data_IF_891134029622
#
_entry.id   IF_891134029622
#
_cell.length_a   1.000
_cell.length_b   1.000
_cell.length_c   1.000
_cell.angle_alpha   90.00
_cell.angle_beta   90.00
_cell.angle_gamma   90.00
#
_symmetry.space_group_name_H-M   'P 1'
#
loop_
_entity.id
_entity.type
_entity.pdbx_description
1 polymer ?
#
# COMPACT_ATOMS: atom_id res chain seq x y z
N UNK A 1 -22.57 -16.21 0.29
CA UNK A 1 -21.31 -15.26 -0.32
C UNK A 1 -21.17 -14.10 0.94
N UNK A 2 -20.30 -13.10 1.03
CA UNK A 2 -20.01 -12.20 2.27
C UNK A 2 -20.13 -10.95 1.22
N UNK A 3 -20.75 -10.09 2.03
CA UNK A 3 -20.99 -8.44 1.86
C UNK A 3 -20.19 -7.44 2.26
N UNK A 4 -20.01 -6.81 1.38
CA UNK A 4 -18.56 -5.41 2.00
C UNK A 4 -19.02 -4.16 1.18
N UNK A 5 -18.98 -3.18 1.95
CA UNK A 5 -18.83 -1.66 0.67
C UNK A 5 -17.87 -2.09 -0.10
N UNK A 6 -16.03 -2.46 0.35
CA UNK A 6 -14.94 -2.30 -0.58
C UNK A 6 -14.39 -3.83 -0.27
N UNK A 7 -14.48 -3.65 -0.98
CA UNK A 7 -13.17 -5.23 -1.81
C UNK A 7 -12.12 -4.13 -2.17
N UNK A 8 -10.80 -4.98 -1.64
CA UNK A 8 -9.18 -4.26 -1.86
C UNK A 8 -8.60 -5.72 -2.25
N UNK A 9 -7.83 -5.50 -3.66
CA UNK A 9 -7.01 -6.69 -3.51
C UNK A 9 -5.56 -6.01 -3.31
N UNK A 10 -4.87 -6.54 -2.63
CA UNK A 10 -3.47 -6.65 -2.51
C UNK A 10 -3.19 -5.56 -0.77
N UNK A 11 -2.78 -5.84 -0.12
CA UNK A 11 -2.09 -5.58 1.25
C UNK A 11 -0.93 -5.13 1.14
N UNK A 12 -0.34 -4.36 0.38
CA UNK A 12 1.00 -3.71 0.33
C UNK A 12 0.40 -2.40 1.12
N UNK A 13 1.48 -1.61 0.75
CA UNK A 13 1.19 0.24 0.97
C UNK A 13 0.26 0.84 0.93
N UNK A 14 0.04 0.91 -0.59
CA UNK A 14 -1.20 1.38 -0.99
C UNK A 14 -2.83 0.50 -0.18
N UNK A 15 -2.70 -0.58 -0.70
CA UNK A 15 -4.07 -1.09 -0.28
C UNK A 15 -4.43 -1.18 1.47
N UNK A 16 -3.29 -1.24 2.08
CA UNK A 16 -3.40 -1.31 3.36
C UNK A 16 -3.84 0.08 3.72
N UNK A 17 -3.27 1.54 3.42
CA UNK A 17 -3.13 2.44 3.84
C UNK A 17 -4.59 2.89 3.48
N UNK A 18 -5.42 2.21 1.99
CA UNK A 18 -6.48 2.46 1.79
C UNK A 18 -7.81 2.08 2.68
N UNK A 19 -7.24 0.91 3.03
CA UNK A 19 -7.95 0.06 3.80
C UNK A 19 -8.22 0.62 5.13
N UNK A 20 -7.04 1.23 5.64
CA UNK A 20 -7.22 2.04 7.21
C UNK A 20 -8.12 3.12 6.87
N UNK A 21 -7.70 3.93 6.00
CA UNK A 21 -8.40 5.62 5.51
C UNK A 21 -10.25 4.88 5.63
N UNK A 22 -10.62 4.05 4.75
CA UNK A 22 -11.92 3.64 4.29
C UNK A 22 -12.80 3.23 5.50
N UNK A 23 -11.88 2.25 6.53
CA UNK A 23 -12.39 1.66 7.71
C UNK A 23 -12.99 3.32 8.54
N UNK A 24 -11.60 3.72 8.66
CA UNK A 24 -12.33 4.88 9.69
C UNK A 24 -13.63 5.77 9.30
N UNK A 25 -13.72 6.12 8.01
CA UNK A 25 -15.24 6.52 7.78
C UNK A 25 -16.20 5.38 7.63
N UNK A 26 -15.85 4.61 8.49
CA UNK A 26 -17.41 3.51 8.77
C UNK A 26 -17.19 2.80 7.66
N UNK A 27 -17.08 2.53 6.30
CA UNK A 27 -16.96 1.32 5.48
C UNK A 27 -16.72 -0.10 5.82
N UNK A 28 -16.96 -1.24 5.49
CA UNK A 28 -17.13 -2.68 5.45
C UNK A 28 -15.75 -2.78 4.87
N UNK A 29 -14.49 -3.17 4.81
CA UNK A 29 -13.69 -3.36 3.95
C UNK A 29 -13.57 -4.90 4.36
N UNK A 30 -13.36 -5.61 2.93
CA UNK A 30 -12.76 -6.91 2.83
C UNK A 30 -10.80 -6.58 2.06
N UNK A 31 -9.71 -6.91 2.74
CA UNK A 31 -8.64 -7.06 2.27
C UNK A 31 -8.37 -8.43 1.79
N UNK A 32 -8.11 -8.88 0.34
CA UNK A 32 -7.51 -9.84 0.15
C UNK A 32 -5.76 -10.15 -0.14
N UNK A 33 -5.11 -10.99 0.42
CA UNK A 33 -3.95 -10.57 0.44
C UNK A 33 -3.20 -12.38 0.14
N UNK A 34 -2.12 -12.34 -0.88
CA UNK A 34 -1.80 -13.85 -1.39
C UNK A 34 -0.88 -14.14 -0.12
N UNK A 35 0.48 -13.12 0.46
CA UNK A 35 1.15 -13.54 1.25
C UNK A 35 1.58 -12.03 2.63
N UNK A 36 1.45 -12.17 3.57
CA UNK A 36 1.89 -11.14 4.32
C UNK A 36 3.27 -10.92 4.40
N UNK A 37 3.90 -9.89 4.62
CA UNK A 37 5.58 -9.96 5.02
C UNK A 37 6.14 -10.49 5.64
N UNK A 38 6.90 -10.90 6.28
CA UNK A 38 7.84 -11.30 7.69
C UNK A 38 7.66 -10.07 8.56
N UNK A 39 7.86 -10.35 9.78
CA UNK A 39 8.13 -9.45 11.38
C UNK A 39 9.22 -8.83 11.07
N UNK A 40 8.88 -7.65 11.38
CA UNK A 40 10.00 -6.75 11.52
C UNK A 40 10.93 -7.53 12.91
N UNK A 41 12.31 -7.15 12.93
CA UNK A 41 13.09 -7.50 14.20
C UNK A 41 13.94 -6.38 13.98
N UNK A 42 14.47 -5.74 15.17
CA UNK A 42 15.60 -4.41 15.10
C UNK A 42 17.16 -5.07 14.44
N UNK A 43 17.40 -6.22 15.08
CA UNK A 43 18.75 -6.87 14.63
C UNK A 43 18.71 -7.41 12.54
N UNK A 44 17.56 -7.51 12.20
CA UNK A 44 17.66 -7.77 11.06
C UNK A 44 18.34 -6.67 9.68
N UNK A 45 18.91 -7.52 8.97
CA UNK A 45 19.52 -6.68 7.60
C UNK A 45 18.40 -5.91 6.93
N UNK A 46 19.61 -4.62 6.06
CA UNK A 46 17.93 -3.93 5.51
C UNK A 46 17.67 -3.92 4.56
N UNK A 47 16.35 -3.63 4.54
CA UNK A 47 15.54 -4.47 2.26
C UNK A 47 16.26 -3.47 1.79
N UNK A 48 16.61 -4.06 0.69
CA UNK A 48 16.93 -3.60 -0.95
C UNK A 48 15.50 -2.40 -1.06
N UNK A 49 14.99 -3.16 -0.71
CA UNK A 49 13.15 -1.94 -1.04
C UNK A 49 13.23 -0.81 -0.27
N UNK A 50 13.74 0.41 -0.72
CA UNK A 50 13.70 1.51 0.56
C UNK A 50 12.55 2.70 -0.37
N UNK A 51 12.35 3.62 0.22
CA UNK A 51 10.91 4.68 -0.86
C UNK A 51 10.90 5.78 0.38
N UNK A 52 11.38 7.06 -0.74
CA UNK A 52 11.60 7.97 0.23
C UNK A 52 10.40 8.80 0.32
N UNK A 53 9.68 8.54 2.01
CA UNK A 53 8.35 8.72 1.68
C UNK A 53 8.79 10.12 2.41
N UNK A 54 7.72 11.38 1.59
CA UNK A 54 7.57 12.57 1.59
C UNK A 54 6.97 13.39 2.84
N UNK A 55 7.06 14.58 3.35
CA UNK A 55 5.92 14.77 4.54
C UNK A 55 4.72 14.86 4.09
N UNK A 56 4.07 15.04 3.02
CA UNK A 56 2.41 14.42 2.71
C UNK A 56 2.01 13.45 3.06
N UNK A 57 3.36 12.20 2.60
CA UNK A 57 2.64 10.79 2.65
C UNK A 57 2.98 10.27 4.21
N UNK A 58 3.91 10.99 5.05
CA UNK A 58 4.28 11.21 6.16
C UNK A 58 2.42 11.54 7.11
N UNK A 59 2.07 12.91 6.66
CA UNK A 59 0.64 12.99 7.09
C UNK A 59 -0.40 12.06 6.42
N UNK A 60 -0.39 11.48 5.77
CA UNK A 60 -1.57 10.47 5.40
C UNK A 60 -1.01 9.32 5.84
N UNK A 61 0.10 8.74 6.18
CA UNK A 61 0.28 7.88 7.28
C UNK A 61 -0.27 8.08 8.96
N UNK A 62 0.28 9.39 9.16
CA UNK A 62 -0.47 9.56 10.28
C UNK A 62 -2.10 9.68 10.81
N UNK A 63 -2.58 10.22 9.53
CA UNK A 63 -3.97 10.12 9.21
C UNK A 63 -4.70 8.65 9.08
N UNK A 64 -3.96 7.77 8.75
CA UNK A 64 -4.72 6.57 8.65
C UNK A 64 -4.04 5.74 9.94
N UNK A 65 -3.40 6.29 10.82
CA UNK A 65 -3.02 5.66 12.65
C UNK A 65 -1.55 5.02 12.18
N UNK A 66 -1.21 5.03 11.48
CA UNK A 66 0.33 3.95 11.18
C UNK A 66 1.47 4.58 11.42
N UNK A 67 1.71 5.94 12.05
CA UNK A 67 2.54 6.58 12.03
C UNK A 67 3.50 5.92 12.92
N UNK A 68 2.71 6.33 14.25
CA UNK A 68 2.97 5.76 15.40
C UNK A 68 3.76 4.40 15.66
N UNK A 69 3.03 3.33 14.69
CA UNK A 69 4.12 2.06 14.28
C UNK A 69 5.08 2.15 13.84
N UNK A 70 5.20 3.07 12.90
CA UNK A 70 6.67 3.31 12.16
C UNK A 70 8.02 3.91 13.15
N UNK A 71 7.39 4.78 13.87
CA UNK A 71 8.25 5.31 15.00
C UNK A 71 8.54 4.60 15.55
N UNK A 72 7.95 3.30 15.88
CA UNK A 72 8.82 2.19 16.66
C UNK A 72 9.90 1.03 15.76
N UNK A 73 9.73 1.27 14.70
CA UNK A 73 10.97 0.78 13.69
C UNK A 73 11.96 2.19 13.40
N UNK A 74 13.03 1.54 12.02
CA UNK A 74 13.59 2.13 11.07
C UNK A 74 13.53 3.36 10.65
N UNK A 75 13.51 4.64 10.74
CA UNK A 75 13.48 5.65 9.92
C UNK A 75 14.73 6.38 9.83
N UNK A 76 15.02 6.56 8.74
CA UNK A 76 16.16 7.89 8.30
C UNK A 76 15.62 8.82 7.53
N UNK A 77 15.38 10.41 8.33
CA UNK A 77 14.89 11.59 7.74
C UNK A 77 16.35 11.55 6.54
N UNK A 78 15.70 12.51 5.58
CA UNK A 78 16.57 13.37 4.47
C UNK A 78 16.03 14.64 4.78
N UNK A 79 17.33 14.83 4.56
CA UNK A 79 17.11 16.80 4.62
C UNK A 79 17.32 17.42 2.49
N UNK A 80 18.17 16.11 2.09
CA UNK A 80 18.19 16.98 0.96
C UNK A 80 18.29 15.76 -0.25
N UNK A 81 17.61 16.21 -1.73
CA UNK A 81 18.01 14.99 -2.45
C UNK A 81 18.25 16.01 -4.02
N UNK A 82 19.00 15.15 -4.58
CA UNK A 82 19.82 15.44 -5.29
C UNK A 82 20.03 14.45 -6.37
N UNK A 83 19.69 14.85 -7.56
CA UNK A 83 19.80 14.77 -9.07
C UNK A 83 20.47 14.78 -9.96
N UNK A 84 20.96 14.20 -10.58
CA UNK A 84 21.85 14.60 -11.93
C UNK A 84 22.03 13.75 -12.86
N UNK A 85 22.27 13.91 -14.15
CA UNK A 85 22.10 12.84 -15.44
C UNK A 85 23.51 13.57 -16.20
N UNK A 86 23.95 14.90 -16.39
CA UNK A 86 25.22 14.84 -16.89
C UNK A 86 26.43 16.65 -15.42
N UNK A 87 27.29 16.28 -16.04
CA UNK A 87 28.05 16.72 -15.29
C UNK A 87 27.80 18.25 -15.67
N UNK A 88 27.76 18.92 -14.63
CA UNK A 88 27.29 20.80 -14.29
C UNK A 88 25.58 20.42 -14.15
N UNK A 89 24.81 19.97 -14.29
CA UNK A 89 23.55 19.84 -14.21
C UNK A 89 22.63 19.10 -12.98
N UNK A 90 22.55 19.38 -12.08
CA UNK A 90 21.85 19.35 -10.72
C UNK A 90 20.88 19.51 -10.72
N UNK A 91 19.64 18.65 -10.14
CA UNK A 91 18.50 19.51 -9.75
C UNK A 91 18.87 19.25 -8.14
N UNK A 92 18.18 20.22 -7.30
CA UNK A 92 18.22 20.00 -5.89
C UNK A 92 17.17 20.47 -4.69
N UNK A 93 16.94 20.02 -4.23
CA UNK A 93 16.11 20.26 -3.16
C UNK A 93 16.34 19.87 -1.69
N UNK A 94 16.06 21.02 -0.68
CA UNK A 94 16.78 21.16 0.24
C UNK A 94 15.74 21.73 1.08
N UNK A 95 15.74 21.10 2.55
CA UNK A 95 14.70 21.90 3.18
C UNK A 95 14.72 22.84 4.08
N UNK A 96 15.99 23.25 3.78
CA UNK A 96 16.51 24.61 4.49
C UNK A 96 15.51 26.28 3.95
N UNK A 97 15.41 25.42 2.79
CA UNK A 97 14.99 26.35 1.42
C UNK A 97 13.59 26.36 1.68
N UNK A 98 12.59 25.30 2.51
CA UNK A 98 11.42 25.21 2.98
C UNK A 98 11.41 25.94 3.74
N UNK A 99 12.31 25.98 5.00
CA UNK A 99 12.03 26.64 6.47
C UNK A 99 11.50 25.04 7.07
N UNK A 100 12.18 23.81 6.11
CA UNK A 100 11.43 22.33 7.16
C UNK A 100 12.73 21.81 7.81
N UNK A 101 12.66 20.93 8.86
CA UNK A 101 13.70 20.61 9.23
C UNK A 101 14.25 18.69 8.95
N UNK A 102 13.09 18.53 7.92
CA UNK A 102 13.65 17.45 6.58
C UNK A 102 12.58 17.47 5.52
N UNK A 103 12.98 17.15 4.45
CA UNK A 103 11.77 16.96 3.16
C UNK A 103 10.72 15.53 3.26
N UNK A 104 11.16 14.17 4.38
CA UNK A 104 10.73 13.24 4.78
C UNK A 104 11.74 12.27 5.11
N UNK A 105 11.29 10.81 4.97
CA UNK A 105 12.00 9.85 5.74
C UNK A 105 12.55 8.75 4.33
N UNK A 106 13.68 7.95 4.26
CA UNK A 106 13.67 7.39 3.99
C UNK A 106 13.45 6.04 4.78
N UNK A 107 12.19 4.73 4.15
CA UNK A 107 11.89 4.30 4.91
C UNK A 107 11.68 2.96 3.96
N UNK A 108 11.99 1.63 4.40
CA UNK A 108 12.08 0.30 3.70
C UNK A 108 10.43 0.25 3.51
N UNK A 109 9.87 -0.53 2.45
CA UNK A 109 8.46 -0.82 1.72
C UNK A 109 8.24 -2.08 2.55
N UNK A 110 8.55 -2.79 3.76
CA UNK A 110 8.00 -3.97 3.96
C UNK A 110 7.63 -2.70 5.76
N UNK A 111 8.54 -2.23 5.98
CA UNK A 111 7.96 -1.49 7.47
C UNK A 111 7.37 -0.57 7.03
N UNK A 112 6.77 0.54 6.51
CA UNK A 112 5.20 0.98 6.24
C UNK A 112 4.08 0.07 6.08
N UNK A 113 4.43 -1.16 5.30
CA UNK A 113 3.31 -2.06 5.18
C UNK A 113 2.85 -2.70 6.47
N UNK A 114 3.84 -3.16 7.22
CA UNK A 114 4.07 -3.92 8.74
C UNK A 114 3.00 -2.56 9.72
N UNK A 115 3.46 -1.67 9.37
CA UNK A 115 3.15 -0.68 10.49
C UNK A 115 1.43 -0.71 10.19
N UNK A 116 0.98 -0.39 8.75
CA UNK A 116 -0.30 -0.36 8.26
C UNK A 116 -1.10 -1.46 8.44
N UNK A 117 -0.42 -2.95 8.22
CA UNK A 117 -1.14 -4.28 8.41
C UNK A 117 -1.37 -3.76 10.34
N UNK A 118 -0.41 -3.73 11.06
CA UNK A 118 -0.21 -3.65 12.53
C UNK A 118 -1.88 -2.50 12.91
N UNK A 119 -1.60 -1.74 12.19
CA UNK A 119 -3.47 -0.74 12.52
C UNK A 119 -4.13 -1.31 11.75
N UNK A 120 -4.73 -1.93 10.75
CA UNK A 120 -5.60 -2.65 10.00
C UNK A 120 -6.55 -3.95 11.25
N UNK A 121 -5.87 -3.97 12.20
CA UNK A 121 -5.95 -4.78 13.59
C UNK A 121 -6.93 -4.23 14.22
N UNK A 122 -6.88 -2.99 14.23
CA UNK A 122 -7.47 -2.22 15.78
C UNK A 122 -8.78 -1.82 14.81
N UNK A 123 -9.44 -2.22 13.39
CA UNK A 123 -10.54 -2.06 12.43
C UNK A 123 -11.94 -3.00 12.82
N UNK A 124 -12.68 -3.56 13.95
CA UNK A 124 -13.29 -4.00 13.46
C UNK A 124 -14.59 -4.22 12.48
N UNK A 125 -14.07 -3.44 11.76
CA UNK A 125 -14.70 -3.58 10.21
C UNK A 125 -13.97 -3.53 8.93
N UNK A 126 -12.63 -4.05 9.39
CA UNK A 126 -11.66 -4.93 8.37
C UNK A 126 -11.61 -5.72 8.93
N UNK A 127 -11.96 -6.83 7.57
CA UNK A 127 -11.71 -8.48 7.22
C UNK A 127 -10.66 -8.66 6.41
N UNK A 128 -9.41 -9.45 6.79
CA UNK A 128 -8.42 -9.74 5.90
C UNK A 128 -8.81 -11.72 5.25
N UNK A 129 -8.62 -11.43 4.24
CA UNK A 129 -8.39 -13.06 3.51
C UNK A 129 -7.03 -13.22 3.31
N UNK A 130 -6.49 -13.84 4.19
CA UNK A 130 -5.13 -14.10 3.79
C UNK A 130 -4.72 -15.44 4.33
N UNK A 131 -3.91 -16.60 3.35
CA UNK A 131 -3.66 -15.93 2.15
C UNK A 131 -4.72 -16.81 0.88
N UNK A 132 -4.96 -15.92 0.56
CA UNK A 132 -6.05 -15.98 -0.28
C UNK A 132 -5.86 -14.72 -1.65
N UNK A 133 -6.47 -15.12 -3.14
CA UNK A 133 -6.11 -14.93 -4.28
C UNK A 133 -7.62 -14.89 -5.04
N UNK A 134 -7.88 -14.25 -5.90
CA UNK A 134 -9.00 -13.67 -6.56
C UNK A 134 -8.71 -14.69 -7.87
N UNK A 135 -9.35 -15.49 -7.88
CA UNK A 135 -9.80 -16.01 -9.37
C UNK A 135 -10.99 -15.91 -10.50
N UNK A 136 -11.15 -15.29 -10.15
CA UNK A 136 -12.77 -14.64 -11.03
C UNK A 136 -13.27 -13.14 -10.13
N UNK A 137 -13.33 -12.58 -11.36
CA UNK A 137 -14.34 -11.24 -11.02
C UNK A 137 -15.28 -10.87 -12.16
N UNK A 138 -16.51 -10.74 -11.31
CA UNK A 138 -17.94 -10.54 -12.27
C UNK A 138 -18.10 -8.64 -11.93
N UNK A 139 -17.98 -8.19 -13.15
CA UNK A 139 -18.42 -7.05 -12.67
C UNK A 139 -20.05 -6.66 -13.15
N UNK A 140 -20.99 -6.02 -12.43
CA UNK A 140 -22.47 -6.30 -12.58
C UNK A 140 -22.63 -4.45 -11.82
N UNK A 141 -24.14 -3.99 -12.55
CA UNK A 141 -24.37 -2.60 -12.47
C UNK A 141 -24.62 -2.29 -10.94
N UNK A 142 -24.42 -2.76 -9.84
CA UNK A 142 -24.52 -2.42 -8.17
C UNK A 142 -23.26 -2.30 -7.66
N UNK A 143 -23.29 -4.31 -7.61
CA UNK A 143 -21.64 -4.76 -7.04
C UNK A 143 -21.24 -5.57 -7.83
N UNK A 144 -19.53 -5.86 -7.72
CA UNK A 144 -18.70 -6.59 -8.12
C UNK A 144 -19.39 -8.41 -7.14
N UNK A 145 -18.84 -9.25 -8.17
CA UNK A 145 -18.34 -10.51 -7.20
C UNK A 145 -17.22 -10.97 -7.63
N UNK A 146 -16.67 -11.22 -6.60
CA UNK A 146 -15.37 -12.13 -6.25
C UNK A 146 -14.85 -13.26 -6.22
N UNK A 147 -14.44 -14.32 -6.92
CA UNK A 147 -14.60 -15.75 -6.10
C UNK A 147 -12.96 -15.63 -5.86
N UNK A 148 -13.06 -15.98 -4.84
CA UNK A 148 -11.10 -16.68 -3.88
C UNK A 148 -10.81 -17.91 -4.58
N UNK A 149 -9.39 -18.31 -4.61
CA UNK A 149 -9.05 -19.60 -4.57
C UNK A 149 -9.03 -20.48 -3.46
N UNK A 150 -9.76 -20.07 -2.57
CA UNK A 150 -10.41 -20.99 -0.95
C UNK A 150 -12.08 -21.26 -1.58
N UNK A 151 -12.21 -20.79 -2.68
CA UNK A 151 -14.19 -20.92 -2.91
C UNK A 151 -14.75 -19.59 -2.36
N UNK A 152 -14.37 -18.90 -1.70
CA UNK A 152 -14.72 -17.78 -0.52
C UNK A 152 -15.34 -17.09 -1.67
N UNK A 153 -16.65 -16.58 -1.74
CA UNK A 153 -17.39 -15.64 -2.64
C UNK A 153 -17.49 -14.29 -1.82
N UNK A 154 -16.97 -13.65 -1.95
CA UNK A 154 -17.42 -12.13 -1.93
C UNK A 154 -18.22 -11.35 -2.86
N UNK A 155 -19.20 -10.22 -2.60
CA UNK A 155 -19.68 -9.56 -3.12
C UNK A 155 -19.32 -7.98 -2.82
N UNK A 156 -18.89 -7.36 -3.57
CA UNK A 156 -18.55 -5.72 -3.41
C UNK A 156 -19.64 -4.31 -3.99
N UNK A 157 -19.62 -3.39 -3.41
CA UNK A 157 -20.09 -2.26 -4.00
C UNK A 157 -18.78 -1.74 -4.66
N UNK A 158 -17.82 -2.20 -4.65
CA UNK A 158 -16.65 -1.42 -4.92
C UNK A 158 -15.61 -2.42 -5.12
N UNK A 159 -14.43 -2.57 -6.01
CA UNK A 159 -13.50 -3.52 -6.19
C UNK A 159 -11.79 -2.92 -6.34
N UNK A 160 -11.20 -2.40 -5.35
CA UNK A 160 -10.27 -1.44 -5.35
C UNK A 160 -8.57 -2.54 -5.80
N UNK A 161 -7.86 -2.65 -7.15
CA UNK A 161 -6.90 -3.47 -7.39
C UNK A 161 -5.71 -2.55 -6.91
N UNK A 162 -5.21 -3.16 -5.71
CA UNK A 162 -3.90 -2.79 -5.00
C UNK A 162 -2.78 -3.66 -5.29
N UNK A 163 -2.92 -4.70 -6.24
CA UNK A 163 -2.34 -6.00 -6.38
C UNK A 163 -0.93 -5.41 -7.17
N UNK A 164 -0.31 -4.45 -7.26
CA UNK A 164 0.82 -4.24 -7.77
C UNK A 164 1.04 -3.80 -9.61
N UNK A 165 2.26 -3.95 -10.44
CA UNK A 165 2.33 -3.86 -11.32
C UNK A 165 2.26 -5.08 -12.33
N UNK A 166 1.76 -6.15 -11.73
CA UNK A 166 1.48 -7.25 -12.43
C UNK A 166 0.01 -7.98 -11.95
N UNK A 167 -0.77 -6.51 -11.89
CA UNK A 167 -2.39 -6.88 -11.11
C UNK A 167 -3.17 -7.93 -12.19
N UNK A 168 -3.17 -8.86 -11.50
CA UNK A 168 -4.19 -9.73 -11.94
C UNK A 168 -5.82 -9.10 -11.80
N UNK A 169 -6.49 -8.48 -10.92
CA UNK A 169 -7.24 -8.07 -10.92
C UNK A 169 -7.79 -6.87 -11.94
N UNK A 170 -6.86 -6.06 -12.99
CA UNK A 170 -6.71 -5.54 -13.59
C UNK A 170 -6.99 -6.29 -14.95
N UNK A 171 -6.34 -7.55 -14.96
CA UNK A 171 -6.55 -8.52 -16.03
C UNK A 171 -8.13 -9.18 -16.26
N UNK A 172 -8.90 -9.20 -14.90
CA UNK A 172 -9.72 -10.05 -14.88
C UNK A 172 -10.56 -8.98 -15.35
N UNK A 173 -10.50 -7.41 -14.74
CA UNK A 173 -11.45 -6.35 -14.82
C UNK A 173 -11.37 -6.18 -16.47
N UNK A 174 -10.59 -6.96 -17.35
CA UNK A 174 -10.67 -6.62 -18.69
C UNK A 174 -9.59 -5.20 -19.42
N UNK A 175 -9.34 -4.70 -17.87
CA UNK A 175 -8.71 -2.99 -18.46
C UNK A 175 -7.07 -3.83 -19.22
N UNK A 176 -7.15 -2.87 -20.24
CA UNK A 176 -5.82 -3.27 -21.16
C UNK A 176 -4.79 -2.55 -20.60
N UNK A 177 -3.61 -2.69 -21.46
CA UNK A 177 -2.18 -1.81 -21.02
C UNK A 177 -1.54 -2.04 -21.99
N UNK A 178 -0.42 -1.02 -21.85
CA UNK A 178 0.88 -1.11 -23.05
C UNK A 178 2.10 -1.71 -21.65
N UNK A 179 2.90 -1.93 -22.39
CA UNK A 179 4.09 -2.53 -21.24
C UNK A 179 5.41 -2.30 -22.38
N UNK A 180 6.30 -1.16 -22.49
CA UNK A 180 7.53 -1.30 -22.72
C UNK A 180 8.68 -1.27 -21.91
N UNK A 181 9.57 -1.98 -22.45
CA UNK A 181 10.40 -2.84 -21.31
C UNK A 181 11.86 -1.63 -21.60
N UNK A 182 12.67 -0.74 -20.93
CA UNK A 182 13.71 -0.12 -21.05
C UNK A 182 14.77 -1.39 -20.60
N UNK A 183 15.06 -1.51 -21.55
CA UNK A 183 16.88 -2.65 -21.35
C UNK A 183 17.61 -1.80 -21.22
N UNK A 184 18.02 -1.69 -19.89
CA UNK A 184 18.75 -1.24 -18.49
C UNK A 184 19.46 -2.29 -17.93
#
# INVERSE_FOLDING_TARGET
>A
MEQCDIAIVGAGMVGAATACLLAAEGLNVRVIETRLPEHYAPDQPLDLRVSAISQASVALLDKAGAWSHLQQMRLCPYRRLETWELDGFATRFDSADLGLPQLGYIIENRLVQLALLRRMEDFPNIQTHTPAAVVRLQQGAEHASLLLDDGTELQARWVLACDGAESLTRRLAGIGGSRFEYRQ
#
